data_IF_376610304376
#
_entry.id   IF_376610304376
#
_cell.length_a   1.000
_cell.length_b   1.000
_cell.length_c   1.000
_cell.angle_alpha   90.00
_cell.angle_beta   90.00
_cell.angle_gamma   90.00
#
_symmetry.space_group_name_H-M   'P 1'
#
loop_
_entity.id
_entity.type
_entity.pdbx_description
1 polymer ?
#
# COMPACT_ATOMS: atom_id res chain seq x y z
N UNK A 1 -8.49 14.45 -14.05
CA UNK A 1 -8.02 13.03 -12.56
C UNK A 1 -6.55 13.11 -12.90
N UNK A 2 -6.07 13.40 -12.08
CA UNK A 2 -4.50 13.02 -11.47
C UNK A 2 -3.96 11.88 -11.83
N UNK A 3 -2.87 11.25 -12.20
CA UNK A 3 -2.74 10.31 -12.80
C UNK A 3 -2.34 9.62 -11.43
N UNK A 4 -2.95 8.12 -11.46
CA UNK A 4 -2.60 7.19 -9.85
C UNK A 4 -1.65 6.15 -9.90
N UNK A 5 -0.97 5.97 -8.83
CA UNK A 5 -0.22 5.03 -9.06
C UNK A 5 -0.78 4.22 -7.76
N UNK A 6 -0.18 2.98 -8.12
CA UNK A 6 -0.40 1.57 -6.61
C UNK A 6 1.10 1.08 -6.74
N UNK A 7 1.22 0.87 -5.06
CA UNK A 7 1.61 0.14 -4.98
C UNK A 7 1.19 -0.90 -4.79
N UNK A 8 1.36 -2.32 -4.17
CA UNK A 8 0.54 -3.29 -3.57
C UNK A 8 1.43 -4.94 -3.50
N UNK A 9 0.71 -5.74 -2.14
CA UNK A 9 1.53 -6.72 -2.29
C UNK A 9 0.69 -7.78 -1.03
N UNK A 10 1.47 -8.99 -0.85
CA UNK A 10 1.02 -9.77 0.42
C UNK A 10 1.91 -10.16 1.47
N UNK A 11 1.15 -10.01 2.00
CA UNK A 11 1.63 -10.92 3.57
C UNK A 11 1.32 -11.72 3.90
N UNK A 12 2.29 -12.70 4.08
CA UNK A 12 2.44 -14.02 5.11
C UNK A 12 2.44 -13.99 6.08
N UNK A 13 2.07 -14.69 7.01
CA UNK A 13 1.88 -14.97 8.54
C UNK A 13 2.20 -16.38 8.92
N UNK A 14 3.16 -16.77 9.71
CA UNK A 14 3.18 -18.24 10.18
C UNK A 14 2.24 -18.28 10.91
N UNK A 15 1.59 -18.28 11.39
CA UNK A 15 0.19 -18.07 12.19
C UNK A 15 -0.38 -17.05 12.50
N UNK A 16 -1.98 -17.62 12.11
CA UNK A 16 -3.15 -16.50 11.94
C UNK A 16 -3.07 -15.37 12.04
N UNK A 17 -3.79 -14.68 11.69
CA UNK A 17 -3.14 -13.05 11.17
C UNK A 17 -4.61 -12.62 12.79
N UNK A 18 -4.42 -11.25 13.21
CA UNK A 18 -5.58 -10.78 13.93
C UNK A 18 -6.87 -9.88 13.24
N UNK A 19 -7.08 -9.99 12.24
CA UNK A 19 -7.59 -8.83 11.22
C UNK A 19 -9.28 -9.47 10.54
N UNK A 20 -9.23 -11.04 11.31
CA UNK A 20 -10.34 -11.26 11.06
C UNK A 20 -10.59 -11.20 9.70
N UNK A 21 -11.97 -11.27 9.24
CA UNK A 21 -12.74 -11.00 7.37
C UNK A 21 -12.74 -9.25 7.28
N UNK A 22 -12.09 -8.42 8.46
CA UNK A 22 -12.15 -7.01 7.89
C UNK A 22 -11.52 -6.50 6.80
N UNK A 23 -12.29 -6.34 5.84
CA UNK A 23 -11.11 -5.32 4.60
C UNK A 23 -11.51 -3.85 5.77
N UNK A 24 -10.12 -3.09 5.57
CA UNK A 24 -10.38 -2.14 5.93
C UNK A 24 -9.38 -1.06 4.44
N UNK A 25 -9.80 0.36 5.09
CA UNK A 25 -9.49 1.38 3.80
C UNK A 25 -9.24 2.59 4.55
N UNK A 26 -8.36 3.23 4.61
CA UNK A 26 -8.50 4.95 4.77
C UNK A 26 -8.12 5.72 3.65
N UNK A 27 -8.30 6.51 3.16
CA UNK A 27 -8.43 7.57 2.71
C UNK A 27 -7.91 9.03 3.39
N UNK A 28 -7.05 9.49 3.02
CA UNK A 28 -6.55 11.17 3.67
C UNK A 28 -5.91 11.61 2.26
N UNK A 29 -6.45 12.74 1.55
CA UNK A 29 -6.01 13.60 0.94
C UNK A 29 -6.18 12.61 -0.83
N UNK A 30 -4.91 12.56 -1.15
CA UNK A 30 -5.44 11.55 -2.23
C UNK A 30 -4.39 10.67 -2.15
N UNK A 31 -4.06 9.85 -1.05
CA UNK A 31 -3.62 8.42 -1.05
C UNK A 31 -4.78 8.39 -0.24
N UNK A 32 -4.68 6.65 -0.70
CA UNK A 32 -5.90 5.33 0.08
C UNK A 32 -5.06 4.43 0.31
N UNK A 33 -4.47 3.67 1.43
CA UNK A 33 -4.26 2.66 1.84
C UNK A 33 -5.40 1.94 2.24
N UNK A 34 -5.08 0.84 2.55
CA UNK A 34 -6.08 -0.35 2.56
C UNK A 34 -5.29 -2.28 2.59
N UNK A 35 -6.30 -2.98 3.07
CA UNK A 35 -5.38 -4.04 3.16
C UNK A 35 -7.45 -5.08 3.64
N UNK A 36 -6.78 -6.25 2.58
CA UNK A 36 -7.66 -7.82 2.69
C UNK A 36 -7.06 -8.71 2.62
N UNK A 37 -7.55 -9.12 4.22
CA UNK A 37 -7.65 -10.51 4.54
C UNK A 37 -7.89 -11.86 3.30
N UNK A 38 -7.39 -12.54 3.19
CA UNK A 38 -7.63 -13.75 1.90
C UNK A 38 -8.07 -14.88 2.41
N UNK A 39 -7.11 -14.98 3.57
CA UNK A 39 -7.40 -16.35 4.51
C UNK A 39 -6.68 -16.14 6.09
N UNK A 40 -6.49 -17.03 6.57
CA UNK A 40 -6.36 -16.27 8.43
C UNK A 40 -4.76 -16.22 7.94
N UNK A 41 -3.90 -17.05 6.96
CA UNK A 41 -1.94 -16.55 7.13
C UNK A 41 -2.11 -15.33 5.92
N UNK A 42 -2.57 -14.62 5.12
CA UNK A 42 -2.52 -14.41 3.88
C UNK A 42 -3.58 -13.04 3.86
N UNK A 43 -2.56 -11.80 3.75
CA UNK A 43 -3.20 -10.45 3.57
C UNK A 43 -2.89 -10.11 2.45
N UNK A 44 -3.66 -9.26 1.54
CA UNK A 44 -3.37 -8.28 0.90
C UNK A 44 -3.82 -6.58 1.07
N UNK A 45 -2.32 -6.11 0.56
CA UNK A 45 -2.32 -4.79 1.32
C UNK A 45 -2.43 -3.93 -0.24
N UNK A 46 -2.54 -2.83 -0.50
CA UNK A 46 -2.44 -1.93 -0.87
C UNK A 46 -2.19 -0.26 -0.42
N UNK A 47 -1.41 0.68 -1.63
CA UNK A 47 -1.21 2.01 -1.38
C UNK A 47 -1.31 2.50 -2.77
N UNK A 48 -2.63 3.27 -2.86
CA UNK A 48 -3.06 4.32 -4.15
C UNK A 48 -2.69 5.20 -3.30
N UNK A 49 -1.10 5.95 -4.66
CA UNK A 49 -0.65 7.58 -4.24
C UNK A 49 -0.90 8.42 -5.64
N UNK A 50 -0.98 9.65 -5.17
CA UNK A 50 -0.93 10.30 -6.43
C UNK A 50 0.44 10.11 -7.17
N UNK A 51 0.40 10.03 -8.56
CA UNK A 51 1.44 9.78 -9.23
C UNK A 51 1.99 11.12 -9.69
N UNK A 52 3.01 11.50 -8.86
CA UNK A 52 3.68 12.71 -8.56
C UNK A 52 5.13 12.99 -9.91
N UNK A 53 5.11 12.16 -10.55
CA UNK A 53 5.70 11.88 -11.64
C UNK A 53 6.91 13.22 -12.36
N UNK A 54 7.69 13.58 -12.09
CA UNK A 54 8.68 14.26 -12.65
C UNK A 54 9.68 12.91 -13.86
N UNK A 55 9.74 12.25 -13.13
CA UNK A 55 11.01 11.31 -13.71
C UNK A 55 10.59 10.12 -13.49
N UNK A 56 10.61 9.39 -14.57
CA UNK A 56 9.97 7.65 -14.80
C UNK A 56 10.72 6.69 -14.90
N UNK A 57 12.05 7.29 -14.04
CA UNK A 57 13.06 6.40 -14.00
C UNK A 57 13.09 5.79 -12.83
N UNK A 58 12.57 6.15 -11.54
CA UNK A 58 12.82 5.51 -10.69
C UNK A 58 11.44 4.52 -10.45
N UNK A 59 10.79 4.20 -11.22
CA UNK A 59 9.91 2.97 -11.12
C UNK A 59 10.35 1.35 -11.38
N UNK A 60 11.68 1.61 -12.11
CA UNK A 60 12.45 0.37 -12.26
C UNK A 60 13.14 -0.14 -10.58
N UNK A 61 13.29 0.80 -9.93
CA UNK A 61 13.92 0.09 -8.15
C UNK A 61 13.20 -0.12 -7.18
N UNK A 62 12.89 -1.34 -7.35
CA UNK A 62 11.95 -1.64 -6.23
C UNK A 62 12.27 -1.46 -4.99
N UNK A 63 13.21 -0.30 -4.49
CA UNK A 63 14.12 0.21 -3.17
C UNK A 63 13.69 1.20 -2.96
N UNK A 64 13.82 2.56 -4.28
CA UNK A 64 13.32 3.83 -4.10
C UNK A 64 11.62 3.83 -4.42
N UNK A 65 10.83 2.80 -4.78
CA UNK A 65 9.16 2.48 -4.84
C UNK A 65 8.92 2.31 -3.19
N UNK A 66 9.74 1.78 -2.54
CA UNK A 66 9.49 1.39 -1.20
C UNK A 66 9.48 2.57 -0.31
N UNK A 67 10.77 3.14 -0.52
CA UNK A 67 11.16 4.01 0.19
C UNK A 67 10.35 5.64 -0.21
N UNK A 68 9.66 5.72 -1.31
CA UNK A 68 8.95 6.90 -1.83
C UNK A 68 7.69 6.34 -1.07
N UNK A 69 7.33 5.16 -0.86
CA UNK A 69 6.06 4.78 -0.43
C UNK A 69 5.83 5.18 0.82
N UNK A 70 6.76 4.68 1.72
CA UNK A 70 6.77 4.62 2.74
C UNK A 70 6.64 5.96 3.52
N UNK A 71 7.29 7.15 2.92
CA UNK A 71 7.39 8.59 3.33
C UNK A 71 6.18 9.38 2.79
N UNK A 72 5.43 8.70 1.80
CA UNK A 72 4.01 9.13 1.83
C UNK A 72 3.01 8.75 2.99
N UNK A 73 2.80 7.54 2.68
CA UNK A 73 1.91 6.62 4.27
C UNK A 73 2.56 6.65 5.25
N UNK A 74 3.31 7.51 5.65
CA UNK A 74 3.99 7.77 7.40
C UNK A 74 3.18 8.52 8.19
N UNK A 75 2.01 9.32 7.32
CA UNK A 75 0.92 10.06 8.80
C UNK A 75 0.05 9.32 8.14
N UNK A 76 -0.12 8.18 8.22
CA UNK A 76 -1.43 7.31 7.56
C UNK A 76 -1.27 5.60 8.70
N UNK A 77 -2.62 5.38 9.59
CA UNK A 77 -2.41 4.23 10.22
C UNK A 77 -2.06 3.45 9.73
N UNK A 78 -1.24 2.06 10.20
CA UNK A 78 -0.58 1.06 9.82
C UNK A 78 -1.20 -0.26 10.60
#
# INVERSE_FOLDING_TARGET
MFPLCAVRGLTSYPTSHSFGHQLIRFRKDNILVGRTPIDDNLVFWFCVLPNIRKDQKNWEDPEAIRQSTLELVSDHPH
#
